data_IF_320230389154
#
_entry.id   IF_320230389154
#
_cell.length_a   1.000
_cell.length_b   1.000
_cell.length_c   1.000
_cell.angle_alpha   90.00
_cell.angle_beta   90.00
_cell.angle_gamma   90.00
#
_symmetry.space_group_name_H-M   'P 1'
#
loop_
_entity.id
_entity.type
_entity.pdbx_description
1 polymer ?
#
# COMPACT_ATOMS: atom_id res chain seq x y z
N UNK A 1 3.69 14.41 -6.96
CA UNK A 1 4.21 13.87 -4.75
C UNK A 1 4.54 12.34 -5.91
N UNK A 2 5.77 12.40 -5.56
CA UNK A 2 6.25 10.39 -6.03
C UNK A 2 5.81 9.93 -4.63
N UNK A 3 5.76 8.16 -5.10
CA UNK A 3 5.74 6.98 -3.74
C UNK A 3 6.74 7.33 -2.86
N UNK A 4 8.07 7.78 -3.15
CA UNK A 4 9.17 7.91 -2.31
C UNK A 4 8.54 8.84 -1.73
N UNK A 5 8.02 9.96 -2.01
CA UNK A 5 7.80 11.70 -1.07
C UNK A 5 6.74 11.38 0.06
N UNK A 6 5.61 10.06 -0.92
CA UNK A 6 4.24 9.99 -0.19
C UNK A 6 4.37 9.06 1.01
N UNK A 7 5.96 8.32 1.15
CA UNK A 7 6.54 7.42 2.08
C UNK A 7 7.18 7.95 3.25
N UNK A 8 8.14 9.20 2.57
CA UNK A 8 8.60 10.27 3.60
C UNK A 8 7.74 11.06 4.48
N UNK A 9 6.59 11.69 3.89
CA UNK A 9 5.49 11.93 4.34
C UNK A 9 4.94 10.75 5.98
N UNK A 10 4.25 9.38 5.32
CA UNK A 10 3.51 9.09 5.60
C UNK A 10 4.30 8.46 6.91
N UNK A 11 5.98 8.69 7.13
CA UNK A 11 6.73 8.55 8.26
C UNK A 11 6.54 9.77 9.51
N UNK A 12 6.14 10.77 8.77
CA UNK A 12 6.24 11.81 9.53
C UNK A 12 5.00 12.44 10.12
N UNK A 13 4.11 11.96 9.33
CA UNK A 13 2.35 12.46 9.29
C UNK A 13 1.63 11.47 10.75
N UNK A 14 1.35 12.24 11.86
CA UNK A 14 1.57 11.16 13.30
C UNK A 14 0.09 10.95 12.93
N UNK A 15 -0.78 11.51 11.38
CA UNK A 15 -2.34 10.88 11.69
C UNK A 15 -2.28 9.63 10.45
N UNK A 16 -1.69 9.46 9.49
CA UNK A 16 -1.16 8.64 8.98
C UNK A 16 -0.23 7.26 9.77
N UNK A 17 0.77 7.86 10.75
CA UNK A 17 0.76 7.01 11.47
C UNK A 17 -0.36 5.81 12.85
N UNK A 18 -1.07 7.18 12.96
CA UNK A 18 -2.53 6.79 13.76
C UNK A 18 -3.26 5.40 12.78
N UNK A 19 -3.65 6.17 11.78
CA UNK A 19 -4.47 5.28 10.74
C UNK A 19 -3.72 4.00 10.59
N UNK A 20 -2.22 3.98 10.19
CA UNK A 20 -2.01 2.50 9.97
C UNK A 20 -1.78 1.67 11.36
N UNK A 21 -1.46 1.83 12.55
CA UNK A 21 -1.48 1.14 14.00
C UNK A 21 -3.16 0.92 13.64
N UNK A 22 -4.47 1.53 13.37
CA UNK A 22 -5.39 1.48 13.95
C UNK A 22 -5.89 0.05 12.49
N UNK A 23 -5.58 -0.10 11.73
CA UNK A 23 -5.72 -1.25 10.60
C UNK A 23 -4.27 -2.32 10.66
N UNK A 24 -3.62 -2.23 11.77
CA UNK A 24 -2.46 -3.43 11.54
C UNK A 24 -2.37 -3.79 13.32
N UNK A 25 -3.08 -3.21 14.03
CA UNK A 25 -2.85 -3.62 15.72
C UNK A 25 -4.31 -4.14 16.04
N UNK A 26 -4.33 -5.22 17.15
CA UNK A 26 -5.84 -5.94 17.77
C UNK A 26 -6.66 -4.66 18.38
N UNK A 27 -7.59 -4.94 18.28
CA UNK A 27 -8.68 -6.17 17.81
C UNK A 27 -8.71 -6.21 16.45
N UNK A 28 -8.19 -5.52 15.38
CA UNK A 28 -8.55 -5.52 14.03
C UNK A 28 -7.71 -6.23 13.33
N UNK A 29 -6.57 -6.36 13.38
CA UNK A 29 -5.37 -7.43 12.94
C UNK A 29 -4.34 -7.83 13.96
N UNK A 30 -3.09 -8.16 13.45
CA UNK A 30 -1.88 -8.52 14.85
C UNK A 30 -0.84 -7.82 14.13
N UNK A 31 0.65 -8.17 14.96
CA UNK A 31 1.44 -7.41 14.73
C UNK A 31 2.00 -7.88 13.70
N UNK A 32 2.04 -9.17 12.89
CA UNK A 32 2.26 -9.40 11.54
C UNK A 32 1.84 -9.27 10.34
N UNK A 33 0.62 -8.20 10.61
CA UNK A 33 0.18 -7.31 9.40
C UNK A 33 1.18 -7.19 8.52
N UNK A 34 0.83 -6.98 7.12
CA UNK A 34 1.66 -5.99 5.93
C UNK A 34 0.31 -5.68 5.49
N UNK A 35 0.37 -4.17 4.97
CA UNK A 35 -0.58 -3.44 4.29
C UNK A 35 -0.02 -2.47 3.37
N UNK A 36 -0.56 -1.77 2.97
CA UNK A 36 -0.79 -0.43 1.66
C UNK A 36 -1.48 0.59 1.28
N UNK A 37 -1.12 1.76 1.15
CA UNK A 37 -2.13 3.08 1.04
C UNK A 37 -1.70 3.00 -0.05
N UNK A 38 -3.44 2.86 -1.15
CA UNK A 38 -2.93 3.07 -2.63
C UNK A 38 -2.99 4.79 -2.95
N UNK A 39 -1.94 4.90 -3.94
CA UNK A 39 -2.22 6.22 -4.05
C UNK A 39 -1.79 6.57 -5.69
N UNK A 40 -2.18 7.91 -6.14
CA UNK A 40 -2.06 7.90 -7.67
C UNK A 40 -0.29 7.41 -8.12
N UNK A 41 -0.14 7.18 -9.16
CA UNK A 41 1.34 6.44 -9.43
C UNK A 41 2.37 7.74 -9.70
N UNK A 42 3.55 7.30 -10.05
CA UNK A 42 4.47 8.44 -10.07
C UNK A 42 4.48 8.57 -11.62
N UNK A 43 4.32 7.99 -12.67
CA UNK A 43 4.15 8.28 -13.95
C UNK A 43 3.00 7.71 -14.61
N UNK A 44 2.68 7.98 -15.77
CA UNK A 44 1.42 7.44 -17.00
C UNK A 44 1.89 5.72 -17.58
N UNK A 45 2.98 5.03 -17.44
CA UNK A 45 3.19 3.48 -16.71
C UNK A 45 2.92 2.51 -16.05
N UNK A 46 2.25 3.44 -14.77
CA UNK A 46 1.74 2.51 -13.56
C UNK A 46 0.39 2.30 -13.24
N UNK A 47 -0.93 1.93 -13.42
CA UNK A 47 -2.10 2.05 -13.05
C UNK A 47 -2.41 2.72 -11.55
N UNK A 48 -1.35 2.52 -10.81
CA UNK A 48 -1.48 2.89 -9.45
C UNK A 48 -0.04 3.23 -8.64
N UNK A 49 -0.02 3.57 -8.09
CA UNK A 49 1.21 3.54 -7.09
C UNK A 49 0.86 2.87 -5.53
N UNK A 50 1.55 2.32 -4.67
CA UNK A 50 1.36 1.76 -3.08
C UNK A 50 2.54 2.65 -2.43
N UNK A 51 1.93 3.11 -0.89
CA UNK A 51 2.84 3.11 0.20
C UNK A 51 2.40 2.12 0.96
N UNK A 52 3.59 1.19 1.47
CA UNK A 52 3.05 0.06 1.55
C UNK A 52 3.85 0.02 3.49
N UNK A 53 3.02 -0.29 4.22
CA UNK A 53 3.12 -0.31 5.36
C UNK A 53 3.08 -1.84 6.32
N UNK A 54 3.76 -1.98 7.58
CA UNK A 54 3.68 -2.71 8.50
C UNK A 54 3.52 -2.28 9.91
N UNK A 55 3.58 -3.10 10.99
CA UNK A 55 3.53 -3.02 12.46
C UNK A 55 4.54 -1.88 12.84
N UNK A 56 5.67 -1.63 12.35
CA UNK A 56 7.00 -0.47 12.70
C UNK A 56 6.76 0.74 11.81
N UNK A 57 6.15 0.73 10.96
CA UNK A 57 5.54 1.69 9.98
C UNK A 57 5.50 1.56 8.38
N UNK A 58 6.19 2.47 7.90
CA UNK A 58 6.39 2.28 6.25
C UNK A 58 7.72 1.97 5.63
N UNK A 59 6.92 0.97 4.86
CA UNK A 59 7.81 -0.17 4.60
C UNK A 59 8.81 0.50 2.81
N UNK A 60 9.41 -0.26 1.93
CA UNK A 60 10.09 -0.16 0.57
C UNK A 60 9.07 -0.57 0.11
N UNK A 61 8.62 -2.36 -0.40
CA UNK A 61 8.15 -3.09 -0.93
C UNK A 61 7.98 -4.44 -0.58
N UNK A 62 7.33 -4.88 -0.80
CA UNK A 62 6.65 -6.41 -0.59
C UNK A 62 6.14 -7.24 -2.13
N UNK A 63 6.58 -8.68 -1.86
CA UNK A 63 6.16 -9.22 -3.23
C UNK A 63 4.70 -9.63 -3.37
N UNK A 64 4.20 -9.99 -2.13
CA UNK A 64 3.44 -11.18 -1.78
C UNK A 64 2.23 -9.64 -1.71
N UNK A 65 2.16 -8.55 -1.07
CA UNK A 65 1.73 -7.41 -1.00
C UNK A 65 1.34 -7.09 -2.26
N UNK A 66 2.59 -7.09 -3.54
CA UNK A 66 2.37 -6.79 -5.12
C UNK A 66 1.30 -7.67 -5.75
N UNK A 67 1.76 -8.99 -5.02
CA UNK A 67 0.87 -9.99 -5.93
C UNK A 67 -0.58 -9.59 -5.46
N UNK A 68 -1.01 -9.96 -3.90
CA UNK A 68 -2.72 -9.31 -4.27
C UNK A 68 -3.07 -8.03 -4.57
N UNK A 69 -2.50 -7.04 -4.57
CA UNK A 69 -2.32 -5.89 -5.36
C UNK A 69 -2.77 -6.01 -6.86
N UNK A 70 -1.99 -7.26 -7.39
CA UNK A 70 -2.16 -7.62 -8.64
C UNK A 70 -3.62 -8.23 -9.22
N UNK A 71 -3.79 -9.04 -7.78
CA UNK A 71 -5.31 -9.45 -8.06
C UNK A 71 -6.59 -8.80 -7.82
N UNK A 72 -6.49 -7.80 -6.81
CA UNK A 72 -7.58 -7.05 -6.35
C UNK A 72 -7.34 -5.94 -7.65
N UNK A 73 -6.70 -5.55 -8.26
CA UNK A 73 -6.67 -4.53 -9.47
C UNK A 73 -7.66 -5.04 -10.92
N UNK A 74 -7.23 -6.65 -10.92
CA UNK A 74 -7.75 -7.03 -11.87
C UNK A 74 -9.23 -7.15 -11.66
N UNK A 75 -9.91 -7.76 -10.57
CA UNK A 75 -11.06 -7.95 -9.87
C UNK A 75 -12.26 -6.81 -9.40
N UNK A 76 -11.65 -5.71 -9.62
CA UNK A 76 -12.23 -4.68 -8.91
C UNK A 76 -12.04 -4.29 -10.44
N UNK A 77 -11.63 -4.47 -11.66
CA UNK A 77 -12.17 -3.28 -12.81
C UNK A 77 -10.77 -2.57 -13.05
N UNK A 78 -9.80 -2.20 -12.13
CA UNK A 78 -9.25 -1.36 -12.33
C UNK A 78 -7.81 -1.41 -13.43
N UNK A 79 -7.10 -3.00 -13.39
CA UNK A 79 -6.68 -3.29 -14.67
C UNK A 79 -7.21 -4.18 -15.26
N UNK A 80 -7.15 -4.08 -16.43
CA UNK A 80 -7.49 -5.34 -17.23
C UNK A 80 -6.41 -6.73 -17.19
N UNK A 81 -7.61 -7.74 -17.02
CA UNK A 81 -6.38 -8.99 -17.17
C UNK A 81 -5.57 -9.40 -18.55
N UNK A 82 -4.57 -10.13 -17.97
CA UNK A 82 -3.82 -10.31 -18.81
C UNK A 82 -4.34 -11.46 -20.22
N UNK A 83 -4.28 -11.55 -21.68
CA UNK A 83 -4.59 -12.07 -22.37
C UNK A 83 -3.55 -13.48 -22.44
N UNK A 84 -4.29 -14.62 -21.96
CA UNK A 84 -3.47 -15.93 -21.91
C UNK A 84 -3.26 -16.19 -23.34
#
# INVERSE_FOLDING_TARGET
MTVAERRGRAIEDPDVQALRAVLCSEPRDHADMYGGFVVPPDDAGAPLGVVSWHEDGASTACGHGTIALGVWAVETGRVAAPRG
#
